data_IF_942060223307
#
_entry.id   IF_942060223307
#
_cell.length_a   1.000
_cell.length_b   1.000
_cell.length_c   1.000
_cell.angle_alpha   90.00
_cell.angle_beta   90.00
_cell.angle_gamma   90.00
#
_symmetry.space_group_name_H-M   'P 1'
#
loop_
_entity.id
_entity.type
_entity.pdbx_description
1 polymer ?
#
# COMPACT_ATOMS: atom_id res chain seq x y z
N UNK A 1 1.50 -2.27 24.00
CA UNK A 1 2.95 -1.62 23.14
C UNK A 1 3.80 -2.01 23.89
N UNK A 2 4.59 -2.69 24.57
CA UNK A 2 5.84 -2.72 25.40
C UNK A 2 6.63 -1.23 25.13
N UNK A 3 6.98 -0.78 24.19
CA UNK A 3 7.57 0.27 23.80
C UNK A 3 7.01 2.01 23.52
N UNK A 4 5.78 1.97 23.66
CA UNK A 4 4.64 2.63 23.05
C UNK A 4 5.40 3.66 22.19
N UNK A 5 5.98 3.21 20.96
CA UNK A 5 6.54 4.10 20.03
C UNK A 5 5.46 4.27 18.96
N UNK A 6 5.74 5.60 18.39
CA UNK A 6 4.73 5.60 17.43
C UNK A 6 5.21 5.16 15.88
N UNK A 7 3.67 4.22 16.04
CA UNK A 7 3.87 3.26 14.35
C UNK A 7 4.78 4.30 13.26
N UNK A 8 4.53 5.09 12.78
CA UNK A 8 5.50 6.02 11.85
C UNK A 8 6.99 5.53 11.80
N UNK A 9 6.74 5.99 13.40
CA UNK A 9 8.55 5.88 13.16
C UNK A 9 9.17 4.45 13.11
N UNK A 10 8.08 3.40 13.45
CA UNK A 10 8.76 2.33 13.63
C UNK A 10 8.76 1.26 11.80
N UNK A 11 7.81 1.81 11.55
CA UNK A 11 7.91 1.67 9.84
C UNK A 11 8.52 1.67 9.48
N UNK A 12 9.29 3.32 9.52
CA UNK A 12 10.11 4.13 8.49
C UNK A 12 11.46 3.37 9.12
N UNK A 13 12.00 3.35 10.32
CA UNK A 13 12.63 2.59 10.85
C UNK A 13 13.26 1.40 9.92
N UNK A 14 12.17 0.81 10.50
CA UNK A 14 12.70 -0.92 9.86
C UNK A 14 12.46 -0.73 7.97
N UNK A 15 11.99 0.33 7.21
CA UNK A 15 12.27 0.31 5.63
C UNK A 15 13.88 0.72 5.53
N UNK A 16 14.00 1.63 5.99
CA UNK A 16 15.88 2.15 6.19
C UNK A 16 16.55 0.69 6.52
N UNK A 17 16.15 0.06 8.12
CA UNK A 17 16.92 -1.17 8.32
C UNK A 17 17.30 -2.05 7.35
N UNK A 18 15.79 -2.35 6.49
CA UNK A 18 15.88 -3.58 5.85
C UNK A 18 16.57 -2.88 4.28
N UNK A 19 16.09 -1.70 3.64
CA UNK A 19 17.03 -1.31 2.95
C UNK A 19 19.01 -1.31 3.31
N UNK A 20 19.59 -0.96 3.91
CA UNK A 20 20.71 -1.63 4.49
C UNK A 20 21.26 -2.94 4.88
N UNK A 21 20.20 -3.32 5.35
CA UNK A 21 20.91 -4.75 5.02
C UNK A 21 20.74 -5.72 3.67
N UNK A 22 19.14 -5.28 2.48
CA UNK A 22 20.20 -5.87 1.06
C UNK A 22 20.90 -4.93 0.32
N UNK A 23 21.36 -3.78 0.84
CA UNK A 23 22.58 -3.13 0.35
C UNK A 23 23.95 -4.14 0.70
N UNK A 24 23.97 -4.48 2.07
CA UNK A 24 25.11 -5.20 2.74
C UNK A 24 24.93 -6.73 1.80
N UNK A 25 24.03 -7.56 2.25
CA UNK A 25 23.54 -8.94 1.54
C UNK A 25 24.11 -8.55 -0.20
N UNK A 26 23.59 -7.66 -0.63
CA UNK A 26 23.60 -7.07 -2.49
C UNK A 26 25.53 -7.39 -2.42
N UNK A 27 26.04 -7.01 -2.10
CA UNK A 27 27.57 -6.01 -2.23
C UNK A 27 27.65 -5.38 -2.88
N UNK A 28 26.32 -4.45 -2.78
CA UNK A 28 25.95 -3.58 -3.71
C UNK A 28 25.84 -3.16 -4.79
N UNK A 29 25.93 -4.59 -5.45
CA UNK A 29 25.28 -5.36 -6.54
C UNK A 29 23.81 -5.59 -7.24
N UNK A 30 23.96 -5.10 -8.26
CA UNK A 30 22.62 -5.13 -9.06
C UNK A 30 22.69 -6.73 -9.64
N UNK A 31 21.54 -7.16 -9.12
CA UNK A 31 21.09 -8.74 -9.20
C UNK A 31 20.62 -8.32 -10.80
N UNK A 32 20.67 -8.97 -12.06
CA UNK A 32 20.37 -8.66 -13.03
C UNK A 32 19.64 -10.13 -13.81
N UNK A 33 19.27 -9.92 -14.73
CA UNK A 33 18.32 -11.33 -15.53
C UNK A 33 18.96 -12.53 -15.68
N UNK A 34 20.28 -12.91 -15.47
CA UNK A 34 20.89 -13.59 -15.40
C UNK A 34 21.23 -14.86 -14.27
N UNK A 35 20.82 -13.94 -12.94
CA UNK A 35 20.54 -15.02 -12.15
C UNK A 35 19.17 -15.04 -11.34
N UNK A 36 18.13 -14.74 -12.15
CA UNK A 36 16.89 -14.78 -11.93
C UNK A 36 16.75 -16.19 -12.39
N UNK A 37 15.91 -17.28 -11.43
CA UNK A 37 15.58 -18.52 -11.99
C UNK A 37 14.72 -18.26 -13.39
N UNK A 38 14.54 -19.60 -13.91
CA UNK A 38 14.13 -19.54 -15.36
C UNK A 38 12.30 -19.66 -14.90
N UNK A 39 12.11 -20.13 -13.97
CA UNK A 39 10.86 -20.34 -12.93
C UNK A 39 9.65 -19.72 -12.61
N UNK A 40 11.09 -18.20 -12.34
CA UNK A 40 10.07 -17.02 -11.38
C UNK A 40 9.87 -15.79 -13.02
N UNK A 41 11.20 -16.23 -14.02
CA UNK A 41 10.74 -14.91 -15.68
C UNK A 41 8.94 -15.74 -16.05
N UNK A 42 9.22 -17.06 -15.82
CA UNK A 42 8.10 -17.76 -17.02
C UNK A 42 6.68 -17.59 -15.77
N UNK A 43 6.51 -17.18 -14.46
CA UNK A 43 5.81 -16.87 -13.62
C UNK A 43 5.01 -14.98 -14.44
N UNK A 44 5.73 -14.48 -14.85
CA UNK A 44 5.88 -13.01 -15.24
C UNK A 44 5.63 -13.16 -17.22
N UNK A 45 5.69 -14.23 -17.42
CA UNK A 45 5.92 -14.34 -19.17
C UNK A 45 5.10 -15.12 -19.68
N UNK A 46 5.04 -16.15 -19.17
CA UNK A 46 3.30 -17.34 -19.62
C UNK A 46 1.85 -16.61 -19.14
N UNK A 47 1.73 -16.38 -20.57
CA UNK A 47 0.02 -16.43 -20.08
C UNK A 47 -0.52 -17.47 -20.82
N UNK A 48 -1.46 -17.58 -20.03
CA UNK A 48 -2.30 -19.03 -20.18
C UNK A 48 -3.67 -18.57 -20.48
N UNK A 49 -4.39 -17.30 -20.48
CA UNK A 49 -5.66 -17.21 -20.98
C UNK A 49 -5.23 -15.48 -21.57
N UNK A 50 -5.98 -15.28 -22.56
CA UNK A 50 -6.31 -14.04 -22.67
C UNK A 50 -4.49 -12.90 -23.23
N UNK A 51 -3.59 -13.41 -23.03
CA UNK A 51 -2.40 -12.28 -23.27
C UNK A 51 -2.45 -11.42 -21.95
N UNK A 52 -3.15 -11.94 -21.05
CA UNK A 52 -2.86 -11.17 -19.91
C UNK A 52 -1.68 -11.65 -18.63
N UNK A 53 -0.95 -11.07 -18.17
CA UNK A 53 0.13 -11.27 -17.56
C UNK A 53 -0.56 -12.13 -15.92
N UNK A 54 0.02 -12.82 -15.37
CA UNK A 54 -0.24 -13.79 -14.41
C UNK A 54 -0.51 -12.80 -12.95
N UNK A 55 0.56 -11.99 -13.19
CA UNK A 55 0.38 -10.85 -11.99
C UNK A 55 -0.92 -10.38 -11.97
N UNK A 56 -1.34 -9.83 -12.81
CA UNK A 56 -2.88 -9.11 -12.58
C UNK A 56 -3.62 -10.37 -12.20
N UNK A 57 -3.80 -11.61 -12.55
CA UNK A 57 -4.90 -12.32 -11.63
C UNK A 57 -4.33 -12.44 -9.87
N UNK A 58 -3.45 -12.83 -9.95
CA UNK A 58 -2.45 -12.91 -8.46
C UNK A 58 -3.15 -11.42 -7.99
N UNK A 59 -2.86 -10.31 -8.07
CA UNK A 59 -3.36 -9.16 -7.94
C UNK A 59 -4.63 -9.00 -7.04
N UNK A 60 -5.69 -9.59 -8.20
CA UNK A 60 -7.45 -9.63 -7.98
C UNK A 60 -7.37 -10.62 -7.10
N UNK A 61 -6.52 -11.77 -7.17
CA UNK A 61 -7.31 -12.62 -5.79
C UNK A 61 -6.74 -12.30 -4.63
N UNK A 62 -5.46 -11.85 -4.60
CA UNK A 62 -5.27 -10.86 -3.49
C UNK A 62 -6.16 -10.07 -2.65
N UNK A 63 -6.54 -9.09 -3.93
CA UNK A 63 -7.70 -8.19 -3.04
C UNK A 63 -9.26 -8.76 -3.28
N UNK A 64 -9.60 -9.79 -3.96
CA UNK A 64 -10.50 -10.62 -3.84
C UNK A 64 -10.50 -11.07 -2.09
N UNK A 65 -9.23 -11.50 -1.79
CA UNK A 65 -8.60 -12.34 -0.48
C UNK A 65 -9.34 -11.33 0.59
N UNK A 66 -8.56 -9.85 0.16
CA UNK A 66 -8.39 -9.00 1.12
C UNK A 66 -10.07 -8.38 1.49
N UNK A 67 -11.38 -8.15 0.33
CA UNK A 67 -12.46 -8.07 0.52
C UNK A 67 -12.83 -9.10 1.32
N UNK A 68 -12.82 -10.70 1.17
CA UNK A 68 -13.27 -11.66 2.01
C UNK A 68 -12.60 -11.59 3.21
N UNK A 69 -11.46 -11.45 3.48
CA UNK A 69 -11.42 -11.20 5.00
C UNK A 69 -11.77 -10.00 5.85
N UNK A 70 -11.88 -8.82 5.08
CA UNK A 70 -12.21 -7.56 5.53
C UNK A 70 -14.12 -7.64 5.79
N UNK A 71 -14.63 -8.53 4.76
CA UNK A 71 -16.26 -8.33 5.21
C UNK A 71 -16.56 -9.18 6.43
N UNK A 72 -16.06 -10.39 5.63
CA UNK A 72 -16.79 -12.07 6.63
C UNK A 72 -16.04 -12.28 7.70
N UNK A 73 -14.71 -11.77 7.92
CA UNK A 73 -13.93 -11.69 9.39
C UNK A 73 -14.23 -10.66 10.12
N UNK A 74 -14.63 -11.56 11.65
CA UNK A 74 -14.26 -10.98 13.11
C UNK A 74 -13.30 -9.85 13.02
N UNK A 75 -12.08 -10.60 12.68
CA UNK A 75 -10.79 -9.67 12.87
C UNK A 75 -11.18 -8.64 11.68
N UNK A 76 -11.29 -8.97 10.39
CA UNK A 76 -11.69 -7.66 9.88
C UNK A 76 -12.39 -6.64 10.48
N UNK A 77 -13.62 -6.85 11.14
CA UNK A 77 -14.39 -5.36 12.01
C UNK A 77 -13.71 -5.02 12.87
N UNK A 78 -13.11 -5.98 13.69
CA UNK A 78 -12.13 -5.64 14.45
C UNK A 78 -11.02 -4.47 14.45
N UNK A 79 -10.43 -4.51 13.08
CA UNK A 79 -9.75 -3.50 12.86
C UNK A 79 -10.41 -2.27 11.99
N UNK A 80 -11.50 -2.47 11.39
CA UNK A 80 -12.35 -0.96 11.51
C UNK A 80 -12.89 -0.28 12.84
N UNK A 81 -13.04 -1.00 13.81
CA UNK A 81 -13.40 -0.44 14.94
C UNK A 81 -12.32 0.26 16.07
N UNK A 82 -11.20 -0.09 15.44
CA UNK A 82 -9.57 0.07 16.26
C UNK A 82 -9.23 1.06 15.84
N UNK A 83 -9.60 1.03 14.19
CA UNK A 83 -9.27 2.39 13.15
C UNK A 83 -10.31 4.05 13.78
N UNK A 84 -11.58 3.72 13.97
CA UNK A 84 -12.51 4.57 14.37
C UNK A 84 -12.77 5.27 15.61
N UNK A 85 -11.77 4.12 17.10
CA UNK A 85 -11.81 4.75 18.09
C UNK A 85 -11.15 4.14 18.60
N UNK A 86 -9.39 4.68 19.15
CA UNK A 86 -8.22 3.07 19.34
C UNK A 86 -8.06 3.27 21.20
N UNK A 87 -9.15 4.50 21.83
CA UNK A 87 -9.00 4.40 23.01
C UNK A 87 -10.63 3.61 23.43
N UNK A 88 -11.57 3.65 22.92
CA UNK A 88 -12.66 2.77 23.02
C UNK A 88 -12.98 1.37 22.76
N UNK A 89 -11.50 0.74 21.74
CA UNK A 89 -11.71 -0.71 21.34
C UNK A 89 -11.28 -1.44 22.86
N UNK A 90 -10.52 -0.77 23.44
CA UNK A 90 -10.17 -1.88 24.78
C UNK A 90 -11.49 -2.18 24.95
N UNK A 91 -12.11 -1.11 25.45
CA UNK A 91 -13.17 -1.53 26.75
C UNK A 91 -15.00 -2.09 25.83
N UNK A 92 -14.42 -2.24 24.52
CA UNK A 92 -14.88 -3.61 23.67
C UNK A 92 -14.34 -4.81 23.40
N UNK A 93 -13.93 -5.19 24.45
CA UNK A 93 -13.12 -6.64 24.49
C UNK A 93 -12.21 -6.64 23.18
N UNK A 94 -11.41 -5.89 22.64
CA UNK A 94 -10.77 -5.72 21.32
C UNK A 94 -9.03 -5.69 21.78
N UNK A 95 -8.49 -6.74 21.94
CA UNK A 95 -6.68 -6.87 22.00
C UNK A 95 -6.48 -6.20 21.07
N UNK A 96 -6.43 -4.64 21.31
CA UNK A 96 -5.29 -3.98 20.22
C UNK A 96 -4.05 -4.36 19.96
N UNK A 97 -3.22 -5.08 21.06
CA UNK A 97 -2.07 -5.76 20.29
C UNK A 97 -1.65 -6.73 19.86
N UNK A 98 -3.07 -7.72 19.93
CA UNK A 98 -3.01 -9.14 18.84
C UNK A 98 -3.83 -8.28 17.60
N UNK A 99 -4.50 -7.38 16.87
CA UNK A 99 -4.85 -6.84 16.02
C UNK A 99 -4.12 -6.44 15.37
N UNK A 100 -3.40 -5.28 15.75
CA UNK A 100 -2.28 -4.33 15.53
C UNK A 100 -0.92 -5.36 14.82
N UNK A 101 -0.50 -6.63 15.82
CA UNK A 101 0.28 -7.16 15.19
C UNK A 101 -0.12 -8.61 14.16
N UNK A 102 -1.40 -8.60 14.08
CA UNK A 102 -1.52 -9.29 12.51
C UNK A 102 -1.71 -8.62 11.52
N UNK A 103 -2.08 -7.10 11.84
CA UNK A 103 -1.98 -6.49 10.39
C UNK A 103 -0.86 -6.08 9.51
N UNK A 104 0.43 -5.73 11.10
CA UNK A 104 1.41 -5.48 10.31
C UNK A 104 2.17 -6.85 9.88
N UNK A 105 1.99 -8.00 10.57
CA UNK A 105 2.48 -9.31 10.02
C UNK A 105 1.46 -9.35 8.23
N UNK A 106 0.50 -9.29 8.45
CA UNK A 106 -0.30 -9.47 7.11
C UNK A 106 0.48 -8.33 6.09
N UNK A 107 0.44 -7.36 6.50
CA UNK A 107 0.81 -6.22 5.40
C UNK A 107 2.72 -6.29 5.09
N UNK A 108 3.09 -7.07 5.91
CA UNK A 108 5.00 -7.61 5.39
C UNK A 108 4.66 -8.67 4.88
N UNK A 109 3.84 -9.61 4.75
CA UNK A 109 4.04 -10.81 4.18
C UNK A 109 3.52 -10.12 2.90
N UNK A 110 1.98 -9.27 2.77
CA UNK A 110 2.18 -9.43 1.31
C UNK A 110 2.86 -8.33 0.23
N UNK A 111 3.50 -7.62 1.18
CA UNK A 111 4.67 -6.52 0.62
C UNK A 111 6.25 -7.01 0.07
N UNK A 112 6.28 -8.14 0.80
CA UNK A 112 7.08 -9.76 0.46
C UNK A 112 6.72 -10.38 -0.83
N UNK A 113 5.27 -10.68 -0.67
CA UNK A 113 5.20 -11.01 -1.82
C UNK A 113 4.76 -10.54 -3.36
N UNK A 114 4.75 -9.04 -2.92
CA UNK A 114 4.85 -7.84 -4.38
C UNK A 114 6.10 -7.44 -4.30
N UNK A 115 7.32 -7.65 -3.64
CA UNK A 115 8.73 -7.57 -4.15
C UNK A 115 8.83 -8.96 -5.29
N UNK A 116 8.26 -10.30 -4.58
CA UNK A 116 8.74 -11.32 -5.16
C UNK A 116 7.92 -11.13 -6.94
N UNK A 117 7.04 -10.61 -7.10
CA UNK A 117 6.30 -9.61 -8.40
C UNK A 117 6.85 -9.05 -9.04
N UNK A 118 7.72 -7.99 -8.29
CA UNK A 118 8.45 -6.92 -9.06
C UNK A 118 9.64 -7.57 -9.77
N UNK A 119 9.97 -8.44 -8.98
CA UNK A 119 11.42 -9.15 -9.17
C UNK A 119 11.07 -10.05 -10.70
N UNK A 120 9.81 -10.88 -10.64
CA UNK A 120 9.62 -11.39 -11.68
C UNK A 120 9.36 -10.61 -12.90
N UNK A 121 8.42 -9.50 -12.70
CA UNK A 121 8.37 -8.54 -13.51
C UNK A 121 9.21 -7.80 -14.30
N UNK A 122 10.40 -6.92 -13.74
CA UNK A 122 11.33 -6.83 -14.16
C UNK A 122 12.69 -7.77 -14.66
N UNK A 123 12.63 -8.53 -13.92
CA UNK A 123 13.83 -9.72 -13.89
C UNK A 123 15.52 -8.92 -13.80
N UNK A 124 15.06 -7.83 -13.06
CA UNK A 124 16.61 -7.05 -12.55
C UNK A 124 15.87 -6.40 -11.19
N UNK A 125 16.67 -6.51 -10.43
CA UNK A 125 16.46 -5.54 -8.83
C UNK A 125 17.70 -5.12 -8.94
N UNK A 126 17.60 -3.69 -8.41
CA UNK A 126 18.76 -2.97 -7.85
C UNK A 126 18.82 -2.59 -6.56
N UNK A 127 19.65 -2.75 -5.53
CA UNK A 127 19.01 -2.64 -4.21
C UNK A 127 19.49 -1.21 -3.24
N UNK A 128 19.55 -0.19 -4.11
CA UNK A 128 19.51 1.00 -4.03
C UNK A 128 18.57 1.85 -4.08
N UNK A 129 18.07 1.53 -5.22
CA UNK A 129 16.38 2.15 -5.92
C UNK A 129 15.50 1.35 -6.26
N UNK A 130 15.46 0.56 -6.23
CA UNK A 130 14.21 -0.58 -6.26
C UNK A 130 13.11 -0.55 -5.69
N UNK A 131 11.72 0.04 -5.47
CA UNK A 131 11.37 -0.16 -4.48
C UNK A 131 11.27 1.72 -4.20
N UNK A 132 11.91 2.58 -4.36
CA UNK A 132 12.11 3.34 -3.68
C UNK A 132 10.69 4.19 -4.16
N UNK A 133 9.71 4.95 -3.32
CA UNK A 133 9.13 6.47 -3.52
C UNK A 133 7.41 5.32 -3.61
N UNK A 134 7.48 4.07 -3.54
CA UNK A 134 6.42 2.89 -4.01
C UNK A 134 5.58 3.32 -2.74
N UNK A 135 6.18 3.60 -1.50
CA UNK A 135 5.56 3.68 0.27
C UNK A 135 4.67 4.83 -0.22
N UNK A 136 4.99 6.24 -0.93
CA UNK A 136 4.39 7.28 -1.13
C UNK A 136 3.18 7.04 -2.27
N UNK A 137 3.74 6.35 -2.95
CA UNK A 137 2.34 6.11 -4.66
C UNK A 137 1.08 5.22 -3.64
N UNK A 138 1.79 3.81 -2.83
CA UNK A 138 0.63 3.26 -2.21
C UNK A 138 -0.15 4.04 -1.54
N UNK A 139 0.19 5.02 -0.85
CA UNK A 139 -0.30 6.12 0.34
C UNK A 139 -1.01 6.79 -0.30
N UNK A 140 -0.83 6.90 -1.42
CA UNK A 140 -1.49 8.55 -2.66
C UNK A 140 -2.89 7.75 -3.37
N UNK A 141 -2.28 6.30 -3.44
CA UNK A 141 -3.54 5.37 -4.29
C UNK A 141 -4.71 5.26 -3.14
N UNK A 142 -4.13 4.72 -1.95
CA UNK A 142 -5.16 4.35 -1.37
C UNK A 142 -6.19 5.46 -0.65
N UNK A 143 -5.42 6.52 -0.53
CA UNK A 143 -6.30 7.87 0.06
C UNK A 143 -6.90 8.46 -1.22
N UNK A 144 -6.50 8.20 -2.58
CA UNK A 144 -7.57 8.88 -3.66
C UNK A 144 -8.89 7.98 -3.54
N UNK A 145 -7.93 5.87 -3.49
CA UNK A 145 -9.20 5.22 -2.79
C UNK A 145 -10.42 5.37 -2.06
N UNK A 146 -10.36 6.65 -1.21
CA UNK A 146 -10.99 6.88 -0.43
C UNK A 146 -10.94 6.47 1.35
N UNK A 147 -9.61 5.51 1.42
CA UNK A 147 -9.57 5.25 2.85
C UNK A 147 -9.01 6.52 3.57
N UNK A 148 -9.87 6.40 4.27
CA UNK A 148 -9.24 7.63 6.26
C UNK A 148 -7.77 7.11 6.20
N UNK A 149 -6.86 8.21 6.59
CA UNK A 149 -5.58 8.22 6.94
C UNK A 149 -5.44 8.42 8.70
N UNK A 150 -6.69 8.92 9.19
CA UNK A 150 -6.74 8.60 10.62
C UNK A 150 -8.05 7.38 10.87
N UNK A 151 -7.75 6.56 10.20
CA UNK A 151 -8.48 5.22 10.23
C UNK A 151 -10.19 5.30 10.34
N UNK A 152 -10.44 3.87 10.57
CA UNK A 152 -11.66 3.45 10.95
C UNK A 152 -13.09 3.84 9.37
N UNK A 153 -12.82 4.05 8.68
CA UNK A 153 -13.36 3.91 7.37
C UNK A 153 -12.26 4.29 6.05
N UNK A 154 -12.99 3.48 4.49
CA UNK A 154 -12.34 2.90 3.67
C UNK A 154 -12.78 1.46 2.93
N UNK A 155 -12.95 1.47 1.64
CA UNK A 155 -13.24 0.29 1.07
C UNK A 155 -12.10 -0.57 -0.22
N UNK A 156 -12.20 -1.46 -0.09
CA UNK A 156 -11.36 -2.55 -0.94
C UNK A 156 -11.72 -2.14 -2.32
N UNK A 157 -12.93 -1.81 -2.82
CA UNK A 157 -12.96 -1.95 -4.25
C UNK A 157 -13.24 -0.15 -4.40
N UNK A 158 -12.94 0.99 -3.33
CA UNK A 158 -12.59 1.93 -3.23
C UNK A 158 -10.51 2.03 -3.86
N UNK A 159 -10.30 1.23 -2.82
CA UNK A 159 -8.69 1.40 -3.13
C UNK A 159 -7.93 0.82 -4.12
N UNK A 160 -8.45 0.03 -4.70
CA UNK A 160 -8.52 -0.88 -6.22
C UNK A 160 -8.40 0.06 -7.02
N UNK A 161 -9.68 1.05 -6.89
CA UNK A 161 -10.05 2.07 -8.50
C UNK A 161 -8.54 3.04 -8.14
N UNK A 162 -8.42 3.32 -6.46
CA UNK A 162 -7.61 4.51 -6.71
C UNK A 162 -5.90 3.83 -7.39
N UNK A 163 -5.53 2.54 -6.80
CA UNK A 163 -4.39 1.73 -7.01
C UNK A 163 -4.31 1.55 -8.85
N UNK A 164 -5.45 1.61 -9.66
CA UNK A 164 -5.77 1.83 -10.75
C UNK A 164 -5.67 2.75 -11.49
N UNK A 165 -6.05 4.10 -11.38
CA UNK A 165 -5.63 5.25 -11.59
C UNK A 165 -4.18 5.42 -11.39
N UNK A 166 -3.73 5.38 -10.53
CA UNK A 166 -2.24 5.81 -9.87
C UNK A 166 -1.48 4.80 -11.14
N UNK A 167 -1.70 3.73 -11.18
CA UNK A 167 -1.23 2.69 -12.15
C UNK A 167 -0.71 3.14 -13.44
N UNK A 168 -2.18 3.93 -14.11
CA UNK A 168 -2.41 4.11 -15.49
C UNK A 168 -1.31 5.46 -15.50
N UNK A 169 -1.27 6.75 -14.26
CA UNK A 169 -0.38 7.69 -14.30
C UNK A 169 0.84 7.33 -14.46
N UNK A 170 1.43 5.84 -13.56
CA UNK A 170 2.74 5.64 -13.73
C UNK A 170 2.98 5.01 -14.65
N UNK A 171 2.18 4.73 -15.57
CA UNK A 171 2.78 3.78 -16.82
C UNK A 171 2.73 5.46 -18.20
N UNK A 172 1.57 5.89 -18.33
CA UNK A 172 1.53 7.26 -18.42
C UNK A 172 2.98 8.20 -18.92
N UNK A 173 3.10 8.71 -17.81
CA UNK A 173 4.44 9.53 -17.34
C UNK A 173 5.25 9.03 -18.10
N UNK A 174 6.49 7.85 -18.76
CA UNK A 174 7.11 7.28 -18.57
C UNK A 174 6.86 7.64 -20.49
N UNK A 175 5.95 6.98 -21.10
CA UNK A 175 5.32 7.63 -22.11
C UNK A 175 5.55 8.88 -22.89
N UNK A 176 4.99 9.46 -22.01
CA UNK A 176 5.55 11.45 -22.56
C UNK A 176 6.99 11.64 -22.44
N UNK A 177 7.55 10.80 -21.79
CA UNK A 177 9.40 11.14 -21.89
C UNK A 177 9.51 11.86 -20.84
N UNK A 178 8.73 11.92 -19.62
CA UNK A 178 9.31 12.65 -18.36
C UNK A 178 9.90 11.71 -17.68
N UNK A 179 11.37 13.08 -17.54
CA UNK A 179 12.31 11.82 -16.57
C UNK A 179 12.00 11.38 -15.15
N UNK A 180 12.49 10.47 -14.41
CA UNK A 180 12.14 9.78 -13.24
C UNK A 180 12.39 10.95 -12.28
N UNK A 181 13.08 11.38 -12.37
CA UNK A 181 13.34 12.34 -11.03
C UNK A 181 12.30 13.40 -11.31
N UNK A 182 11.59 13.71 -12.04
CA UNK A 182 10.74 14.71 -12.59
C UNK A 182 9.37 13.88 -11.93
N UNK A 183 9.14 12.69 -11.66
CA UNK A 183 7.73 11.49 -11.73
C UNK A 183 7.02 11.41 -10.11
N UNK A 184 9.24 11.97 -9.06
CA UNK A 184 8.59 11.41 -7.83
C UNK A 184 8.19 12.82 -7.50
N UNK A 185 8.40 14.13 -7.79
CA UNK A 185 7.71 15.03 -7.53
C UNK A 185 6.35 15.01 -8.01
N UNK A 186 6.16 14.17 -8.89
CA UNK A 186 4.51 14.71 -9.63
C UNK A 186 3.94 13.70 -8.47
N UNK A 187 4.31 12.29 -8.08
CA UNK A 187 3.94 11.68 -6.97
C UNK A 187 2.93 12.34 -5.82
N UNK A 188 4.44 13.31 -5.62
CA UNK A 188 4.99 14.00 -3.92
C UNK A 188 3.04 15.02 -3.96
N UNK A 189 2.83 15.73 -5.09
CA UNK A 189 2.09 17.19 -5.26
C UNK A 189 0.94 15.91 -5.45
N UNK A 190 0.47 15.10 -6.17
CA UNK A 190 -0.64 14.44 -6.16
C UNK A 190 -0.77 13.69 -4.39
N UNK A 191 -0.03 13.45 -4.03
CA UNK A 191 -0.63 13.20 -2.46
C UNK A 191 -1.20 14.28 -2.13
N UNK A 192 0.07 15.21 -1.80
CA UNK A 192 -0.48 16.69 -1.46
C UNK A 192 -1.71 17.11 -1.78
N UNK A 193 -2.40 16.95 -3.32
CA UNK A 193 -3.70 17.21 -3.40
C UNK A 193 -4.33 16.29 -3.30
N UNK A 194 -4.25 15.59 -2.85
CA UNK A 194 -5.41 14.03 -2.22
C UNK A 194 -5.65 14.30 -0.89
N UNK A 195 -4.52 14.89 -0.09
CA UNK A 195 -5.24 15.05 1.37
C UNK A 195 -5.14 16.27 1.51
N UNK A 196 -4.94 17.30 1.00
CA UNK A 196 -6.02 18.58 1.19
C UNK A 196 -7.27 18.46 0.78
N UNK A 197 -8.08 17.98 -0.46
CA UNK A 197 -8.84 17.43 -0.80
C UNK A 197 -9.87 16.58 0.14
N UNK A 198 -9.32 15.54 0.64
CA UNK A 198 -9.64 14.59 1.89
C UNK A 198 -9.90 15.60 3.02
N UNK A 199 -9.18 16.34 3.37
CA UNK A 199 -9.10 17.10 4.33
C UNK A 199 -10.11 18.56 4.51
N UNK A 200 -10.32 18.97 2.91
CA UNK A 200 -11.56 20.01 2.90
C UNK A 200 -12.98 19.42 2.60
N UNK A 201 -13.32 18.37 1.98
CA UNK A 201 -14.35 17.47 1.98
C UNK A 201 -14.76 17.35 3.74
N UNK A 202 -13.93 16.68 4.34
CA UNK A 202 -14.21 16.48 5.50
C UNK A 202 -14.59 17.47 6.70
N UNK A 203 -13.73 18.45 6.25
CA UNK A 203 -14.25 19.87 6.79
C UNK A 203 -15.51 20.75 6.47
N UNK A 204 -16.09 20.39 5.23
CA UNK A 204 -17.30 20.64 4.52
C UNK A 204 -18.50 20.03 5.18
N UNK A 205 -18.06 18.45 5.23
CA UNK A 205 -19.18 17.42 5.62
C UNK A 205 -19.17 17.86 7.41
N UNK A 206 -18.52 18.20 8.42
CA UNK A 206 -17.85 18.30 9.40
C UNK A 206 -18.94 19.98 9.94
N UNK A 207 -18.93 20.78 9.05
CA UNK A 207 -19.68 22.16 8.73
C UNK A 207 -21.00 21.78 8.82
N UNK A 208 -21.29 20.88 7.80
CA UNK A 208 -22.75 21.05 7.71
C UNK A 208 -23.61 20.16 8.15
N UNK A 209 -23.28 19.44 9.56
CA UNK A 209 -24.23 18.67 10.45
C UNK A 209 -24.02 20.06 11.68
N UNK A 210 -23.21 20.94 11.66
CA UNK A 210 -22.85 21.68 12.81
C UNK A 210 -24.23 22.73 12.88
N UNK A 211 -24.87 23.28 11.39
CA UNK A 211 -25.87 23.82 10.96
C UNK A 211 -27.09 23.23 11.08
N UNK A 212 -27.09 22.29 11.07
CA UNK A 212 -28.45 21.46 11.26
C UNK A 212 -29.02 21.35 12.59
N UNK A 213 -27.67 21.16 13.64
CA UNK A 213 -28.35 20.75 15.06
C UNK A 213 -28.36 22.31 15.70
N UNK A 214 -28.02 23.43 15.22
CA UNK A 214 -28.08 24.12 15.91
C UNK A 214 -29.35 25.50 15.01
N UNK A 215 -30.43 24.51 14.32
CA UNK A 215 -31.65 24.91 13.59
C UNK A 215 -32.77 23.84 14.17
#
# INVERSE_FOLDING_TARGET
>A
TFFRLPAIIVTLGTLDLYRGLTYIISDAKQIGRQFVPSTMKSMSQTSPIFGIPWIIFMSLGIAALTYGFVMHTAVGRQVFALGSNPVAAPLRGINVTRVTLLVFSLSGALSGLAGIMYASRWGFVNPSNTGSGFEFQVIAAVVIGGVSINGGSGSVLGTLLGVLLLGCVSAALPLLGIPGTTQSAIYGAVILMALLIDRAVRQQGIKGLSSRVSA
#
